data_IF_057611813755
#
_entry.id   IF_057611813755
#
_cell.length_a   1.000
_cell.length_b   1.000
_cell.length_c   1.000
_cell.angle_alpha   90.00
_cell.angle_beta   90.00
_cell.angle_gamma   90.00
#
_symmetry.space_group_name_H-M   'P 1'
#
loop_
_entity.id
_entity.type
_entity.pdbx_description
1 polymer ?
#
# COMPACT_ATOMS: atom_id res chain seq x y z
N UNK A 1 -17.35 14.33 -14.68
CA UNK A 1 -15.89 13.55 -14.67
C UNK A 1 -15.26 13.90 -15.97
N UNK A 2 -14.24 14.28 -15.93
CA UNK A 2 -12.89 13.82 -17.59
C UNK A 2 -12.67 12.54 -17.25
N UNK A 3 -13.54 11.93 -18.09
CA UNK A 3 -12.87 10.23 -18.17
C UNK A 3 -11.61 10.16 -18.23
N UNK A 4 -11.28 11.33 -19.03
CA UNK A 4 -9.63 10.53 -19.89
C UNK A 4 -8.48 11.09 -18.74
N UNK A 5 -8.90 12.03 -18.13
CA UNK A 5 -7.77 12.58 -16.43
C UNK A 5 -7.83 11.32 -15.43
N UNK A 6 -9.40 10.54 -15.49
CA UNK A 6 -9.36 9.54 -14.44
C UNK A 6 -8.67 8.16 -14.78
N UNK A 7 -8.59 8.28 -16.56
CA UNK A 7 -8.66 6.67 -16.99
C UNK A 7 -7.07 6.98 -16.81
N UNK A 8 -6.22 8.25 -17.44
CA UNK A 8 -4.68 7.96 -16.79
C UNK A 8 -4.39 7.99 -15.54
N UNK A 9 -4.85 8.54 -14.80
CA UNK A 9 -4.53 7.95 -13.33
C UNK A 9 -4.73 6.71 -12.91
N UNK A 10 -5.74 5.86 -13.38
CA UNK A 10 -5.86 4.49 -12.88
C UNK A 10 -4.93 3.88 -13.62
N UNK A 11 -4.76 4.00 -14.83
CA UNK A 11 -3.33 3.32 -15.84
C UNK A 11 -1.86 3.51 -14.97
N UNK A 12 -1.34 4.66 -14.63
CA UNK A 12 -0.43 4.92 -13.91
C UNK A 12 -0.34 4.44 -12.95
N UNK A 13 -1.47 4.63 -11.63
CA UNK A 13 -1.11 3.88 -10.36
C UNK A 13 -1.28 2.23 -10.73
N UNK A 14 -2.16 1.74 -11.68
CA UNK A 14 -2.07 0.70 -11.75
C UNK A 14 -0.20 -0.27 -12.16
N UNK A 15 0.09 0.74 -12.81
CA UNK A 15 1.35 0.21 -13.38
C UNK A 15 2.34 0.39 -12.21
N UNK A 16 2.26 1.63 -11.72
CA UNK A 16 2.89 1.36 -10.61
C UNK A 16 2.83 0.15 -9.56
N UNK A 17 1.48 -0.41 -8.94
CA UNK A 17 1.49 -0.89 -7.96
C UNK A 17 1.79 -2.32 -8.42
N UNK A 18 1.48 -2.77 -9.89
CA UNK A 18 1.97 -3.88 -10.52
C UNK A 18 3.06 -3.57 -10.25
N UNK A 19 4.27 -2.85 -10.92
CA UNK A 19 5.62 -3.09 -10.84
C UNK A 19 6.11 -2.97 -9.53
N UNK A 20 5.85 -1.74 -8.83
CA UNK A 20 6.77 -1.21 -7.31
C UNK A 20 6.20 -2.35 -6.51
N UNK A 21 4.64 -2.48 -5.97
CA UNK A 21 3.90 -3.86 -5.61
C UNK A 21 4.33 -4.93 -5.40
N UNK A 22 4.59 -5.47 -6.25
CA UNK A 22 5.24 -6.89 -7.03
C UNK A 22 6.96 -6.92 -6.32
N UNK A 23 7.05 -5.80 -6.54
CA UNK A 23 8.63 -5.60 -6.32
C UNK A 23 8.85 -5.97 -5.09
N UNK A 24 8.18 -5.07 -4.06
CA UNK A 24 7.92 -5.40 -2.54
C UNK A 24 7.52 -6.82 -2.19
N UNK A 25 6.64 -7.36 -3.15
CA UNK A 25 6.07 -8.41 -2.43
C UNK A 25 7.15 -9.52 -2.97
N UNK A 26 7.46 -9.31 -3.91
CA UNK A 26 9.10 -10.09 -4.02
C UNK A 26 9.87 -10.38 -3.13
N UNK A 27 10.30 -8.75 -2.44
CA UNK A 27 11.47 -8.81 -1.73
C UNK A 27 10.81 -9.87 -0.09
N UNK A 28 9.30 -9.49 -0.18
CA UNK A 28 9.21 -10.08 1.42
C UNK A 28 9.25 -12.07 1.03
N UNK A 29 9.24 -12.51 -0.28
CA UNK A 29 9.38 -13.83 -0.50
C UNK A 29 10.83 -14.17 -0.71
N UNK A 30 11.66 -13.35 -1.13
CA UNK A 30 13.08 -13.69 -1.01
C UNK A 30 13.57 -13.44 0.42
N UNK A 31 13.00 -12.75 1.30
CA UNK A 31 13.93 -12.55 2.63
C UNK A 31 12.91 -13.66 3.40
N UNK A 32 11.92 -14.90 2.83
CA UNK A 32 11.43 -15.72 3.46
C UNK A 32 10.55 -15.41 4.41
N UNK A 33 10.40 -14.12 4.63
CA UNK A 33 8.62 -13.80 5.18
C UNK A 33 7.36 -14.04 4.54
N UNK A 34 7.60 -14.06 3.40
CA UNK A 34 6.52 -14.82 3.10
C UNK A 34 6.14 -15.52 1.87
N UNK A 35 5.44 -16.78 2.06
CA UNK A 35 5.36 -17.86 1.08
C UNK A 35 3.80 -18.37 0.42
N UNK A 36 4.09 -18.18 -1.11
CA UNK A 36 2.98 -18.83 -1.58
C UNK A 36 3.03 -20.30 -1.37
N UNK A 37 1.72 -20.94 -1.66
CA UNK A 37 1.40 -22.20 -1.67
C UNK A 37 1.58 -22.71 -2.65
N UNK A 38 2.93 -23.61 -2.74
CA UNK A 38 2.78 -24.71 -4.44
C UNK A 38 1.33 -25.04 -5.17
N UNK A 39 0.58 -25.05 -4.25
CA UNK A 39 -1.00 -25.11 -5.52
C UNK A 39 -1.03 -23.89 -6.10
N UNK A 40 -0.93 -23.02 -5.87
CA UNK A 40 -1.42 -21.65 -6.30
C UNK A 40 -0.26 -21.15 -7.04
N UNK A 41 1.02 -21.60 -6.73
CA UNK A 41 2.30 -21.28 -7.64
C UNK A 41 2.40 -22.43 -8.58
N UNK A 42 1.23 -23.44 -9.00
CA UNK A 42 1.42 -24.30 -10.21
C UNK A 42 1.15 -23.54 -11.96
N UNK A 43 1.14 -22.44 -11.67
CA UNK A 43 0.90 -21.59 -13.13
C UNK A 43 2.41 -20.73 -12.96
N UNK A 44 2.38 -20.05 -13.92
CA UNK A 44 3.48 -19.18 -14.32
C UNK A 44 4.47 -18.22 -13.71
N UNK A 45 5.16 -18.10 -13.25
CA UNK A 45 5.53 -17.33 -12.09
C UNK A 45 6.48 -15.97 -13.33
N UNK A 46 6.14 -15.25 -12.14
CA UNK A 46 7.12 -13.47 -12.17
C UNK A 46 7.94 -13.58 -11.16
N UNK A 47 9.36 -13.32 -11.60
CA UNK A 47 10.52 -13.32 -10.59
C UNK A 47 9.86 -14.27 -9.22
N UNK A 48 9.40 -15.15 -9.45
CA UNK A 48 8.82 -15.57 -7.68
C UNK A 48 7.36 -15.52 -7.06
N UNK A 49 7.09 -14.72 -8.04
CA UNK A 49 5.60 -14.44 -7.43
C UNK A 49 4.75 -15.56 -8.51
N UNK A 50 2.98 -15.71 -8.54
CA UNK A 50 2.34 -15.80 -9.11
C UNK A 50 1.96 -14.96 -9.99
N UNK A 51 1.32 -14.87 -11.18
CA UNK A 51 1.42 -14.36 -12.28
C UNK A 51 -0.32 -13.33 -11.97
N UNK A 52 -1.02 -13.81 -10.60
CA UNK A 52 -1.76 -12.81 -10.71
C UNK A 52 -1.51 -11.58 -9.80
N UNK A 53 -0.65 -11.36 -8.86
CA UNK A 53 0.22 -10.69 -7.97
C UNK A 53 0.35 -9.39 -8.33
N UNK A 54 0.79 -9.10 -9.91
CA UNK A 54 0.95 -7.71 -10.53
C UNK A 54 -0.08 -7.08 -10.53
N UNK A 55 -1.64 -7.82 -10.72
CA UNK A 55 -2.91 -7.93 -11.10
C UNK A 55 -2.92 -7.18 -10.04
N UNK A 56 -3.11 -7.83 -8.61
CA UNK A 56 -3.58 -7.83 -7.54
C UNK A 56 -3.16 -6.22 -6.77
N UNK A 57 -2.06 -6.51 -7.12
CA UNK A 57 -1.07 -5.02 -6.05
C UNK A 57 -1.49 -3.68 -7.39
N UNK A 58 -1.39 -3.76 -8.61
CA UNK A 58 -1.51 -2.86 -9.37
C UNK A 58 -3.47 -1.97 -8.98
N UNK A 59 -4.25 -3.43 -9.06
CA UNK A 59 -5.53 -2.84 -8.28
C UNK A 59 -6.06 -1.91 -7.22
N UNK A 60 -4.90 -2.07 -6.29
CA UNK A 60 -5.00 -2.57 -4.74
C UNK A 60 -3.93 -0.73 -5.12
N UNK A 61 -3.27 -0.71 -5.84
CA UNK A 61 -2.75 0.84 -5.71
C UNK A 61 -3.71 1.65 -6.19
N UNK A 62 -4.81 1.17 -7.75
CA UNK A 62 -5.94 2.06 -8.00
C UNK A 62 -6.87 2.31 -6.70
N UNK A 63 -7.57 1.36 -6.40
CA UNK A 63 -8.31 1.37 -5.32
C UNK A 63 -8.01 2.50 -4.03
N UNK A 64 -6.39 2.08 -3.30
CA UNK A 64 -5.93 3.16 -2.74
C UNK A 64 -5.93 4.65 -2.86
N UNK A 65 -5.10 4.37 -4.40
CA UNK A 65 -5.06 6.13 -5.00
C UNK A 65 -6.26 6.51 -5.02
N UNK A 66 -7.37 6.32 -5.52
CA UNK A 66 -7.78 6.82 -6.24
C UNK A 66 -9.15 7.09 -5.07
N UNK A 67 -9.78 6.18 -4.04
CA UNK A 67 -10.48 6.60 -2.92
C UNK A 67 -10.10 7.72 -2.36
N UNK A 68 -8.86 8.28 -2.16
CA UNK A 68 -8.63 9.88 -1.75
C UNK A 68 -9.70 10.84 -2.31
N UNK A 69 -9.14 11.33 -3.76
CA UNK A 69 -9.63 12.39 -4.18
C UNK A 69 -10.77 12.03 -4.59
N UNK A 70 -11.97 10.92 -4.53
CA UNK A 70 -13.33 10.62 -4.78
C UNK A 70 -13.62 10.37 -3.77
N UNK A 71 -13.45 10.58 -2.59
CA UNK A 71 -13.71 10.68 -1.42
C UNK A 71 -13.56 12.32 -0.21
N UNK A 72 -12.75 13.00 -1.02
CA UNK A 72 -12.22 14.32 -0.35
C UNK A 72 -13.16 15.22 -0.39
N UNK A 73 -14.11 15.01 -1.63
CA UNK A 73 -15.47 16.56 -1.74
C UNK A 73 -16.69 15.98 -0.50
N UNK A 74 -16.62 14.86 -0.35
CA UNK A 74 -17.61 14.33 0.88
C UNK A 74 -17.10 14.80 2.24
N UNK A 75 -15.59 14.90 2.57
CA UNK A 75 -15.31 14.89 3.75
C UNK A 75 -15.34 17.13 3.25
N UNK A 76 -15.41 17.81 2.97
CA UNK A 76 -15.35 18.88 2.46
C UNK A 76 -13.80 18.94 2.78
N UNK A 77 -13.00 18.43 2.04
CA UNK A 77 -11.69 18.95 2.33
C UNK A 77 -11.02 20.07 1.68
N UNK A 78 -10.52 20.90 1.95
CA UNK A 78 -9.87 22.17 1.44
C UNK A 78 -8.69 22.33 1.37
N UNK A 79 -7.59 20.74 1.06
CA UNK A 79 -6.05 20.58 0.65
C UNK A 79 -5.50 21.10 -0.28
N UNK A 80 -4.89 21.68 -0.30
CA UNK A 80 -3.64 22.20 -1.22
C UNK A 80 -3.52 21.21 -1.66
N UNK A 81 -3.52 20.48 -2.90
CA UNK A 81 -2.86 19.44 -3.50
C UNK A 81 -1.31 19.79 -3.70
N UNK A 82 -0.38 18.70 -3.38
CA UNK A 82 1.09 18.57 -3.12
C UNK A 82 1.43 17.98 -4.59
N UNK A 83 2.76 19.05 -4.86
CA UNK A 83 3.21 18.89 -6.04
C UNK A 83 3.52 16.86 -6.19
N UNK A 84 3.58 16.81 -7.55
CA UNK A 84 3.97 15.77 -8.24
C UNK A 84 5.25 15.30 -7.26
N UNK A 85 6.26 15.53 -7.60
CA UNK A 85 7.54 15.31 -7.10
C UNK A 85 7.49 15.25 -5.27
N UNK A 86 6.56 15.81 -4.67
CA UNK A 86 6.80 15.12 -3.08
C UNK A 86 6.03 14.09 -2.54
N UNK A 87 5.05 13.87 -3.75
CA UNK A 87 4.06 12.64 -3.29
C UNK A 87 5.02 11.61 -3.79
N UNK A 88 6.25 11.72 -5.35
CA UNK A 88 6.84 10.53 -5.04
C UNK A 88 7.49 10.50 -4.12
N UNK A 89 8.22 11.46 -3.72
CA UNK A 89 9.03 10.90 -2.85
C UNK A 89 8.51 10.51 -1.41
N UNK A 90 7.49 10.68 -1.41
CA UNK A 90 6.08 9.83 -0.62
C UNK A 90 6.53 8.39 -0.53
N UNK A 91 5.90 7.54 -1.56
CA UNK A 91 6.39 6.17 -1.86
C UNK A 91 7.81 6.13 -0.93
N UNK A 92 9.01 6.71 -1.29
CA UNK A 92 9.92 6.40 -0.66
C UNK A 92 9.93 6.33 0.69
N UNK A 93 8.81 6.68 1.93
CA UNK A 93 8.55 6.22 3.32
C UNK A 93 7.92 5.17 3.25
N UNK A 94 7.08 4.61 2.03
CA UNK A 94 6.59 2.97 2.07
C UNK A 94 7.61 2.16 1.75
N UNK A 95 8.55 2.60 0.45
CA UNK A 95 9.44 1.85 0.94
C UNK A 95 10.64 1.35 1.73
N UNK A 96 10.67 2.60 2.64
CA UNK A 96 11.89 2.47 4.07
C UNK A 96 10.69 1.43 4.77
N UNK A 97 9.23 1.78 5.17
CA UNK A 97 8.36 0.84 6.28
C UNK A 97 8.31 -0.34 5.74
N UNK A 98 8.66 -1.25 3.97
CA UNK A 98 8.45 -2.43 3.55
C UNK A 98 10.12 -3.08 4.33
N UNK A 99 11.06 -2.35 4.35
CA UNK A 99 12.47 -2.89 4.63
C UNK A 99 12.41 -2.56 5.95
N UNK A 100 12.09 -1.73 6.67
CA UNK A 100 12.37 -2.21 8.20
C UNK A 100 11.23 -3.01 8.68
N UNK A 101 10.22 -3.43 7.55
CA UNK A 101 9.13 -4.64 7.96
C UNK A 101 9.97 -5.79 8.05
N UNK A 102 10.99 -5.85 7.35
CA UNK A 102 11.74 -7.17 7.08
C UNK A 102 13.15 -7.03 8.18
N UNK A 103 13.25 -6.27 9.23
CA UNK A 103 14.42 -6.28 9.88
C UNK A 103 13.97 -7.64 11.33
N UNK A 104 14.16 -8.45 12.04
CA UNK A 104 14.20 -9.56 12.78
C UNK A 104 14.30 -8.64 13.82
N UNK A 105 12.94 -7.88 14.40
CA UNK A 105 12.84 -7.28 15.81
C UNK A 105 11.75 -8.26 16.13
N UNK A 106 11.63 -7.86 17.65
CA UNK A 106 10.52 -8.53 18.13
C UNK A 106 8.82 -7.65 17.60
N UNK A 107 8.11 -8.79 17.92
CA UNK A 107 6.91 -8.11 16.96
C UNK A 107 5.81 -7.17 17.56
N UNK A 108 6.57 -6.32 18.31
CA UNK A 108 6.09 -5.25 19.54
C UNK A 108 6.96 -4.41 19.22
N UNK A 109 8.13 -4.43 19.40
CA UNK A 109 8.98 -3.56 18.99
C UNK A 109 9.20 -3.42 17.31
N UNK A 110 8.85 -3.94 16.70
CA UNK A 110 8.63 -3.52 14.97
C UNK A 110 7.33 -2.92 15.08
N UNK A 111 6.37 -3.20 15.44
CA UNK A 111 4.88 -2.54 15.61
C UNK A 111 5.04 -0.92 15.85
N UNK A 112 6.18 -0.84 16.90
CA UNK A 112 6.32 0.25 17.59
C UNK A 112 7.16 1.28 16.93
N UNK A 113 7.91 0.53 15.83
CA UNK A 113 9.01 1.66 15.43
C UNK A 113 8.27 2.17 13.95
N UNK A 114 7.59 1.22 13.35
CA UNK A 114 6.82 1.55 12.18
C UNK A 114 5.43 2.59 12.55
N UNK A 115 4.66 2.64 13.83
CA UNK A 115 4.17 3.07 13.82
C UNK A 115 4.57 4.47 14.49
N UNK A 116 5.54 4.73 15.03
CA UNK A 116 5.93 5.98 15.30
C UNK A 116 6.76 6.70 14.00
N UNK A 117 7.47 5.80 12.77
CA UNK A 117 7.46 6.06 11.61
C UNK A 117 6.14 6.99 11.13
N UNK A 118 5.11 6.12 10.93
CA UNK A 118 4.11 6.42 10.01
C UNK A 118 3.25 7.74 10.69
N UNK A 119 3.68 7.86 12.32
CA UNK A 119 3.39 8.94 12.66
C UNK A 119 4.18 10.55 12.35
N UNK A 120 5.24 9.97 12.37
CA UNK A 120 6.55 11.17 11.88
C UNK A 120 5.77 11.55 10.06
N UNK A 121 5.68 10.36 9.36
CA UNK A 121 5.38 10.83 7.74
C UNK A 121 4.17 11.04 7.74
N UNK A 122 2.93 10.77 8.61
CA UNK A 122 1.45 11.79 8.71
C UNK A 122 1.79 12.92 9.18
N UNK A 123 2.75 13.35 10.59
CA UNK A 123 3.22 14.98 10.66
C UNK A 123 4.02 15.66 9.40
N UNK A 124 4.37 15.26 8.53
CA UNK A 124 5.24 15.54 7.55
C UNK A 124 4.05 15.83 6.22
N UNK A 125 3.05 14.31 6.07
CA UNK A 125 2.49 15.10 5.73
C UNK A 125 1.04 16.04 5.24
N UNK A 126 1.12 16.89 6.64
CA UNK A 126 0.17 17.89 7.00
C UNK A 126 -0.85 18.03 7.80
N UNK A 127 -0.51 16.21 8.42
CA UNK A 127 -1.20 16.29 10.22
C UNK A 127 -3.03 16.46 9.53
N UNK A 128 -3.55 16.26 8.36
CA UNK A 128 -4.94 15.59 8.15
C UNK A 128 -5.75 14.50 9.34
N UNK A 129 -6.94 14.98 10.01
CA UNK A 129 -7.41 13.56 10.42
C UNK A 129 -8.02 12.95 9.36
N UNK A 130 -8.38 13.26 8.41
CA UNK A 130 -9.44 12.54 7.32
C UNK A 130 -7.76 11.76 6.38
N UNK A 131 -6.91 12.30 6.51
CA UNK A 131 -5.49 10.98 5.96
C UNK A 131 -5.67 10.08 7.57
N UNK A 132 -5.85 10.10 8.49
CA UNK A 132 -5.58 9.04 9.75
C UNK A 132 -6.77 8.19 9.06
N UNK A 133 -8.27 8.45 9.14
CA UNK A 133 -9.32 7.98 8.96
C UNK A 133 -9.40 6.93 7.72
N UNK A 134 -8.84 7.39 6.41
CA UNK A 134 -8.29 6.73 5.31
C UNK A 134 -7.34 6.12 5.35
N UNK A 135 -6.35 6.26 6.26
CA UNK A 135 -5.06 4.83 6.58
C UNK A 135 -5.49 4.13 7.14
N UNK A 136 -6.55 4.33 8.13
CA UNK A 136 -7.22 2.93 9.58
C UNK A 136 -8.24 2.48 8.52
N UNK A 137 -8.92 2.73 7.33
CA UNK A 137 -10.12 2.07 6.80
C UNK A 137 -9.19 0.95 5.99
N UNK A 138 -7.85 1.51 4.88
CA UNK A 138 -6.78 0.90 4.13
C UNK A 138 -6.03 -0.03 5.14
N UNK A 139 -5.85 0.16 6.57
CA UNK A 139 -5.13 -0.56 7.09
C UNK A 139 -5.80 -1.63 7.57
N UNK A 140 -7.24 -1.62 8.22
CA UNK A 140 -8.05 -2.16 8.61
C UNK A 140 -8.35 -3.55 6.74
N UNK A 141 -8.59 -2.57 6.02
CA UNK A 141 -9.41 -3.52 4.78
C UNK A 141 -8.21 -4.13 4.30
N UNK A 142 -7.09 -3.54 3.92
CA UNK A 142 -6.08 -4.50 3.17
C UNK A 142 -5.63 -6.22 4.37
N UNK A 143 -5.49 -5.57 5.35
CA UNK A 143 -4.91 -6.60 6.29
C UNK A 143 -5.87 -7.55 6.20
N UNK A 144 -7.36 -7.13 6.25
CA UNK A 144 -8.45 -8.00 6.56
C UNK A 144 -8.34 -9.07 5.22
N UNK A 145 -8.19 -8.60 4.30
CA UNK A 145 -8.02 -9.35 2.86
C UNK A 145 -6.68 -10.50 2.46
N UNK A 146 -5.93 -9.66 3.36
CA UNK A 146 -4.53 -11.34 3.96
C UNK A 146 -5.12 -11.95 4.28
N UNK A 147 -5.55 -11.71 5.99
CA UNK A 147 -5.99 -12.65 6.68
C UNK A 147 -7.01 -13.90 5.47
N UNK A 148 -8.08 -13.17 5.18
CA UNK A 148 -8.52 -14.22 4.31
C UNK A 148 -7.82 -15.03 3.43
N UNK A 149 -6.89 -14.60 2.55
CA UNK A 149 -5.98 -15.37 1.29
C UNK A 149 -4.77 -15.92 2.14
N UNK A 150 -4.18 -15.86 3.69
CA UNK A 150 -3.77 -16.74 4.64
C UNK A 150 -4.45 -17.77 5.11
N UNK A 151 -6.02 -17.53 5.37
CA UNK A 151 -6.80 -18.65 5.63
C UNK A 151 -7.44 -19.49 4.96
N UNK A 152 -7.28 -19.09 3.40
CA UNK A 152 -7.77 -19.84 1.96
C UNK A 152 -6.48 -20.78 1.81
N UNK A 153 -5.16 -20.63 2.36
CA UNK A 153 -3.71 -21.39 1.71
C UNK A 153 -3.34 -21.20 0.43
N UNK A 154 -3.94 -19.52 0.31
CA UNK A 154 -2.59 -18.92 -0.66
C UNK A 154 -1.40 -18.26 -0.58
N UNK A 155 -1.20 -18.10 0.85
CA UNK A 155 0.26 -17.75 1.07
C UNK A 155 0.58 -18.09 2.75
N UNK A 156 1.83 -17.76 3.18
CA UNK A 156 1.60 -17.94 4.39
C UNK A 156 2.97 -17.06 5.04
N UNK A 157 2.54 -16.70 6.41
CA UNK A 157 4.10 -15.80 6.94
C UNK A 157 4.48 -16.60 8.18
N UNK A 158 5.74 -17.76 7.51
CA UNK A 158 5.89 -18.36 8.41
C UNK A 158 6.42 -18.00 9.65
N UNK A 159 7.18 -16.80 10.14
CA UNK A 159 7.80 -16.77 11.36
C UNK A 159 7.04 -15.30 12.32
N UNK A 160 6.07 -15.35 11.26
CA UNK A 160 5.56 -13.13 11.99
C UNK A 160 3.67 -14.00 11.97
N UNK A 161 3.02 -14.74 12.65
CA UNK A 161 1.86 -14.90 12.13
C UNK A 161 0.90 -14.51 13.52
N UNK A 162 1.10 -13.13 13.92
CA UNK A 162 0.51 -13.22 15.33
C UNK A 162 -0.82 -12.43 14.89
N UNK A 163 -1.14 -12.36 13.93
CA UNK A 163 -2.29 -11.83 13.58
C UNK A 163 -3.35 -12.36 12.65
N UNK A 164 -4.07 -13.95 13.11
CA UNK A 164 -4.69 -14.75 12.65
C UNK A 164 -3.73 -15.30 10.95
N UNK A 165 -2.48 -15.63 11.45
CA UNK A 165 -1.32 -15.46 9.75
C UNK A 165 -1.05 -14.57 9.53
N UNK A 166 -1.03 -13.62 9.71
CA UNK A 166 -0.64 -12.34 9.21
C UNK A 166 0.28 -11.85 10.24
N UNK A 167 1.48 -10.84 9.79
CA UNK A 167 2.12 -10.25 10.73
C UNK A 167 1.52 -8.74 11.60
N UNK A 168 2.13 -8.72 13.00
CA UNK A 168 0.99 -7.78 13.38
C UNK A 168 1.41 -6.17 12.88
N UNK A 169 2.67 -5.95 12.34
CA UNK A 169 2.97 -4.81 11.56
C UNK A 169 2.80 -4.80 10.63
N UNK A 170 2.02 -5.51 9.48
CA UNK A 170 1.15 -5.09 8.63
C UNK A 170 0.07 -3.99 8.04
N UNK A 171 -0.74 -3.84 9.44
CA UNK A 171 -1.83 -2.55 9.43
C UNK A 171 -1.01 -1.29 9.41
N UNK A 172 0.02 -1.41 9.71
CA UNK A 172 1.05 -0.11 9.43
C UNK A 172 1.41 0.22 7.98
N UNK A 173 1.91 -1.14 7.01
CA UNK A 173 1.87 -1.18 5.41
C UNK A 173 1.13 -0.05 4.98
N UNK A 174 -0.20 -0.93 4.98
CA UNK A 174 -1.46 -0.07 4.57
C UNK A 174 -1.89 0.85 4.85
N UNK A 175 -1.29 1.23 6.38
CA UNK A 175 -1.51 3.22 6.54
C UNK A 175 -0.55 3.65 5.70
N UNK A 176 1.19 3.70 6.05
CA UNK A 176 2.04 4.11 4.77
C UNK A 176 1.40 3.96 3.25
N UNK A 177 0.85 3.00 2.29
CA UNK A 177 0.19 2.62 1.43
C UNK A 177 -0.90 3.86 1.24
N UNK A 178 -1.86 3.93 2.04
CA UNK A 178 -3.09 5.32 1.89
C UNK A 178 -2.19 6.37 1.47
N UNK A 179 -1.32 6.81 2.80
CA UNK A 179 -0.96 8.07 2.48
C UNK A 179 -0.27 8.01 1.20
N UNK A 180 0.59 7.39 1.61
CA UNK A 180 1.54 7.62 -0.18
C UNK A 180 1.05 7.33 -1.45
N UNK A 181 0.07 6.56 -1.85
CA UNK A 181 -0.82 6.28 -3.10
C UNK A 181 -1.94 7.19 -3.32
N UNK A 182 -2.24 7.72 -1.95
CA UNK A 182 -3.43 8.97 -1.94
C UNK A 182 -3.23 10.11 -1.90
N UNK A 183 -2.13 10.27 -1.49
CA UNK A 183 -1.09 11.87 -2.60
C UNK A 183 -0.40 11.86 -3.14
N UNK A 184 -0.58 10.44 -4.15
CA UNK A 184 0.11 10.47 -5.18
C UNK A 184 -1.40 10.77 -6.26
N UNK A 185 -2.39 9.94 -6.06
CA UNK A 185 -3.68 9.98 -6.36
C UNK A 185 -3.99 11.20 -6.83
N UNK A 186 -4.17 12.27 -5.85
CA UNK A 186 -4.30 13.88 -5.87
C UNK A 186 -3.94 14.48 -6.86
N UNK A 187 -2.52 13.93 -6.66
CA UNK A 187 -1.10 14.76 -7.43
C UNK A 187 -1.81 14.52 -8.94
N UNK A 188 -1.72 13.46 -9.17
CA UNK A 188 -1.98 13.00 -11.07
C UNK A 188 -3.12 13.84 -11.44
N UNK A 189 -4.27 13.57 -10.66
CA UNK A 189 -5.67 14.12 -10.79
C UNK A 189 -5.19 15.63 -10.86
N UNK A 190 -4.60 16.48 -10.02
CA UNK A 190 -4.12 18.22 -10.34
C UNK A 190 -3.45 18.06 -11.25
N UNK A 191 -2.64 17.57 -11.86
CA UNK A 191 -1.73 17.62 -13.05
C UNK A 191 -2.35 17.90 -13.84
N UNK A 192 -3.23 16.50 -14.14
CA UNK A 192 -4.07 16.52 -15.61
C UNK A 192 -5.25 17.68 -16.07
N UNK A 193 -5.54 18.15 -14.51
CA UNK A 193 -6.81 19.21 -14.77
C UNK A 193 -6.21 21.01 -15.33
N UNK A 194 -4.37 20.83 -14.82
CA UNK A 194 -3.95 22.34 -14.55
C UNK A 194 -2.95 22.40 -15.54
N UNK A 195 -3.16 21.22 -16.49
CA UNK A 195 -2.74 21.52 -17.88
C UNK A 195 -3.59 21.74 -19.10
#
# INVERSE_FOLDING_TARGET
MDTSTWGRAAVLLFLLGATGGSALDAFYVHQGLKRYSTAVVAGPTLFGLPWWVPLLTGSAAVAIGLSHPLLDPLLAHLRTTRRLSTSIAALGWLCLAYLLGAIPLAPLARCGLLGLLYLNFWLLAGRSWQNLIFSAVVAITGTLIEMILVNAGIFSFPQNAELLGVPAWLPWLYAYASLALGDLGRALISLQRGG
#
